data_IF_766461709401
#
_entry.id   IF_766461709401
#
_cell.length_a   1.000
_cell.length_b   1.000
_cell.length_c   1.000
_cell.angle_alpha   90.00
_cell.angle_beta   90.00
_cell.angle_gamma   90.00
#
_symmetry.space_group_name_H-M   'P 1'
#
loop_
_entity.id
_entity.type
_entity.pdbx_description
1 polymer ?
#
# COMPACT_ATOMS: atom_id res chain seq x y z
N UNK A 1 4.17 -17.05 -46.23
CA UNK A 1 3.75 -16.75 -44.81
C UNK A 1 3.84 -16.79 -43.55
N UNK A 2 4.30 -15.93 -43.05
CA UNK A 2 3.90 -15.38 -41.88
C UNK A 2 3.32 -13.75 -41.69
N UNK A 3 2.03 -13.86 -40.90
CA UNK A 3 1.56 -12.39 -40.87
C UNK A 3 2.06 -11.73 -39.66
N UNK A 4 2.72 -10.85 -40.54
CA UNK A 4 2.90 -9.83 -38.89
C UNK A 4 1.50 -9.56 -38.25
N UNK A 5 1.06 -9.69 -37.15
CA UNK A 5 0.01 -9.68 -36.52
C UNK A 5 0.62 -7.95 -36.13
N UNK A 6 0.05 -7.09 -36.53
CA UNK A 6 0.06 -5.45 -36.20
C UNK A 6 -1.13 -5.32 -35.27
N UNK A 7 -0.49 -5.19 -34.07
CA UNK A 7 -1.76 -4.36 -33.04
C UNK A 7 -1.66 -3.22 -33.57
N UNK A 8 -3.10 -3.28 -33.96
CA UNK A 8 -4.37 -2.16 -34.71
C UNK A 8 -4.22 -1.40 -33.36
N UNK A 9 -3.28 0.35 -33.59
CA UNK A 9 -3.54 1.08 -32.29
C UNK A 9 -4.92 1.46 -32.88
N UNK A 10 -5.96 1.18 -32.51
CA UNK A 10 -7.71 1.97 -32.89
C UNK A 10 -7.38 2.93 -32.18
N UNK A 11 -7.47 4.31 -33.14
CA UNK A 11 -7.31 5.17 -32.30
C UNK A 11 -8.90 5.74 -31.71
N UNK A 12 -8.12 5.80 -30.55
CA UNK A 12 -9.04 6.44 -29.38
C UNK A 12 -9.58 7.29 -30.11
N UNK A 13 -10.56 7.43 -30.47
CA UNK A 13 -11.85 8.69 -30.30
C UNK A 13 -11.60 9.52 -29.65
N UNK A 14 -11.67 10.87 -29.24
CA UNK A 14 -11.56 11.55 -27.90
C UNK A 14 -12.17 10.99 -26.88
N UNK A 15 -11.95 10.98 -25.49
CA UNK A 15 -12.59 10.26 -24.47
C UNK A 15 -13.38 11.49 -23.82
N UNK A 16 -14.69 11.14 -23.73
CA UNK A 16 -15.52 11.78 -22.85
C UNK A 16 -15.14 11.93 -21.76
N UNK A 17 -14.25 12.82 -20.80
CA UNK A 17 -14.37 12.80 -19.72
C UNK A 17 -15.76 13.42 -19.08
N UNK A 18 -16.36 12.62 -19.12
CA UNK A 18 -18.11 13.18 -18.42
C UNK A 18 -17.84 13.82 -16.59
N UNK A 19 -17.20 12.97 -15.80
CA UNK A 19 -16.78 13.30 -14.40
C UNK A 19 -15.92 14.56 -14.24
N UNK A 20 -14.65 13.86 -15.21
CA UNK A 20 -13.49 14.77 -14.68
C UNK A 20 -13.42 16.56 -14.82
N UNK A 21 -14.37 16.50 -15.90
CA UNK A 21 -14.45 18.02 -16.77
C UNK A 21 -15.21 18.95 -16.40
N UNK A 22 -15.87 18.40 -14.65
CA UNK A 22 -16.25 19.47 -13.42
C UNK A 22 -14.97 19.99 -12.57
N UNK A 23 -13.58 19.22 -12.99
CA UNK A 23 -12.56 19.55 -12.13
C UNK A 23 -11.58 20.64 -12.35
N UNK A 24 -12.31 21.08 -13.84
CA UNK A 24 -11.21 22.12 -14.34
C UNK A 24 -10.39 23.10 -13.58
N UNK A 25 -11.65 24.20 -12.66
CA UNK A 25 -10.80 25.60 -12.16
C UNK A 25 -10.81 24.47 -10.99
N UNK A 26 -11.15 23.58 -10.11
CA UNK A 26 -10.09 22.93 -8.97
C UNK A 26 -8.86 22.56 -9.11
N UNK A 27 -9.09 22.10 -10.80
CA UNK A 27 -7.07 21.67 -11.20
C UNK A 27 -6.42 23.04 -11.58
N UNK A 28 -6.95 24.32 -11.48
CA UNK A 28 -6.31 25.64 -11.85
C UNK A 28 -5.59 25.66 -10.48
N UNK A 29 -6.40 26.01 -9.58
CA UNK A 29 -5.91 26.34 -8.12
C UNK A 29 -4.24 25.85 -7.97
N UNK A 30 -3.50 24.79 -8.87
CA UNK A 30 -2.63 24.41 -8.11
C UNK A 30 -1.54 25.25 -8.21
N UNK A 31 -0.81 25.59 -7.54
CA UNK A 31 0.21 26.36 -7.37
C UNK A 31 1.71 26.13 -7.25
N UNK A 32 1.61 24.88 -7.47
CA UNK A 32 2.97 23.57 -7.86
C UNK A 32 3.87 23.86 -6.34
N UNK A 33 3.69 24.18 -4.97
CA UNK A 33 4.51 24.31 -4.34
C UNK A 33 5.12 23.18 -3.89
N UNK A 34 4.66 21.82 -4.28
CA UNK A 34 5.38 20.80 -3.88
C UNK A 34 4.97 19.67 -2.80
N UNK A 35 4.43 20.21 -1.86
CA UNK A 35 3.66 19.65 -0.56
C UNK A 35 3.21 18.51 -0.86
N UNK A 36 2.29 18.12 -2.19
CA UNK A 36 1.60 17.38 -2.63
C UNK A 36 2.59 15.79 -2.91
N UNK A 37 3.51 15.54 -2.68
CA UNK A 37 4.77 15.06 -3.42
C UNK A 37 5.99 14.47 -2.21
N UNK A 38 5.76 15.39 -1.12
CA UNK A 38 7.04 14.95 -0.48
C UNK A 38 6.61 13.90 0.31
N UNK A 39 5.44 13.86 0.65
CA UNK A 39 5.37 12.54 1.25
C UNK A 39 4.36 11.56 0.87
N UNK A 40 4.74 11.35 -0.74
CA UNK A 40 4.19 10.42 -1.50
C UNK A 40 4.85 9.16 -1.42
N UNK A 41 4.42 7.77 -1.57
CA UNK A 41 5.48 6.93 -1.26
C UNK A 41 6.14 6.55 -2.80
N UNK A 42 4.65 6.24 -3.54
CA UNK A 42 5.25 6.20 -5.12
C UNK A 42 6.15 6.94 -5.35
N UNK A 43 6.66 8.39 -5.24
CA UNK A 43 7.41 9.41 -5.94
C UNK A 43 8.69 8.96 -5.23
N UNK A 44 8.54 8.07 -4.24
CA UNK A 44 10.09 7.54 -3.49
C UNK A 44 10.59 5.98 -4.19
N UNK A 45 9.31 5.57 -4.67
CA UNK A 45 9.67 3.65 -5.34
C UNK A 45 10.53 4.87 -6.67
N UNK A 46 10.02 5.78 -7.57
CA UNK A 46 9.97 5.98 -9.03
C UNK A 46 10.77 6.84 -9.30
N UNK A 47 10.99 8.17 -8.79
CA UNK A 47 11.26 9.51 -8.32
C UNK A 47 11.12 10.31 -9.88
N UNK A 48 9.56 10.28 -10.22
CA UNK A 48 9.22 10.59 -11.21
C UNK A 48 8.20 11.48 -11.79
N UNK A 49 8.21 12.37 -11.79
CA UNK A 49 7.36 13.70 -11.40
C UNK A 49 5.82 12.97 -11.99
N UNK A 50 5.84 12.33 -13.20
CA UNK A 50 4.31 12.07 -13.62
C UNK A 50 3.97 11.06 -12.77
N UNK A 51 4.62 10.33 -11.16
CA UNK A 51 3.67 9.31 -10.44
C UNK A 51 3.41 10.18 -8.89
N UNK A 52 3.66 11.44 -9.42
CA UNK A 52 3.50 12.23 -8.20
C UNK A 52 2.19 12.64 -7.68
N UNK A 53 1.07 13.25 -6.97
CA UNK A 53 -0.01 13.85 -6.88
C UNK A 53 -0.54 14.83 -7.49
N UNK A 54 0.41 15.82 -7.96
CA UNK A 54 0.56 16.94 -8.92
C UNK A 54 0.89 16.59 -10.22
N UNK A 55 1.54 15.72 -10.91
CA UNK A 55 1.98 15.35 -12.05
C UNK A 55 0.67 14.49 -12.69
N UNK A 56 -0.08 13.94 -11.66
CA UNK A 56 -1.35 13.14 -12.10
C UNK A 56 -2.45 14.24 -12.29
N UNK A 57 -2.55 15.18 -11.63
CA UNK A 57 -3.34 16.19 -11.63
C UNK A 57 -2.93 16.88 -13.01
N UNK A 58 -1.79 17.34 -13.66
CA UNK A 58 -1.44 17.97 -14.89
C UNK A 58 -1.82 17.07 -15.95
N UNK A 59 -1.67 15.17 -15.67
CA UNK A 59 -1.94 14.72 -17.09
C UNK A 59 -3.34 14.50 -16.98
N UNK A 60 -4.24 14.76 -15.55
CA UNK A 60 -5.72 14.77 -15.75
C UNK A 60 -6.31 16.32 -16.51
N UNK A 61 -5.83 17.29 -16.01
CA UNK A 61 -5.70 18.37 -16.73
C UNK A 61 -5.58 18.72 -18.06
N UNK A 62 -4.27 18.09 -18.42
CA UNK A 62 -4.30 17.83 -20.25
C UNK A 62 -5.22 16.86 -20.83
N UNK A 63 -5.61 15.92 -20.47
CA UNK A 63 -6.81 15.33 -20.86
C UNK A 63 -7.91 15.82 -21.08
N UNK A 64 -8.38 16.47 -20.15
CA UNK A 64 -9.71 16.80 -20.23
C UNK A 64 -9.47 17.78 -21.23
N UNK A 65 -8.52 18.62 -21.13
CA UNK A 65 -8.59 19.85 -22.04
C UNK A 65 -8.24 19.41 -23.60
N UNK A 66 -8.01 18.19 -24.03
CA UNK A 66 -7.29 17.78 -25.05
C UNK A 66 -5.75 18.02 -25.13
N UNK A 67 -5.31 18.78 -24.76
CA UNK A 67 -3.90 18.72 -24.92
C UNK A 67 -2.94 17.60 -25.03
N UNK A 68 -3.32 17.04 -23.70
CA UNK A 68 -2.57 15.32 -23.63
C UNK A 68 -3.80 13.78 -24.41
N UNK A 69 -2.87 13.61 -25.43
CA UNK A 69 -4.14 12.09 -25.47
C UNK A 69 -3.83 11.34 -24.40
N UNK A 70 -4.69 10.46 -24.10
CA UNK A 70 -4.96 9.82 -23.23
C UNK A 70 -4.51 8.13 -23.79
N UNK A 71 -3.46 7.49 -22.75
CA UNK A 71 -2.79 6.66 -23.03
C UNK A 71 -2.88 5.43 -21.93
N UNK A 72 -2.85 4.16 -22.44
CA UNK A 72 -2.45 2.69 -21.94
C UNK A 72 -1.39 3.19 -20.52
N UNK A 73 -0.40 4.18 -20.56
CA UNK A 73 0.56 4.29 -19.60
C UNK A 73 0.30 5.45 -19.01
N UNK A 74 -0.48 6.09 -19.75
CA UNK A 74 -1.24 7.27 -18.54
C UNK A 74 -2.36 7.00 -17.38
N UNK A 75 -3.04 5.99 -18.06
CA UNK A 75 -4.03 5.49 -17.27
C UNK A 75 -3.51 4.53 -16.49
N UNK A 76 -2.75 3.87 -16.58
CA UNK A 76 -1.81 2.86 -15.72
C UNK A 76 -1.61 3.84 -14.07
N UNK A 77 -0.62 4.91 -14.86
CA UNK A 77 -0.25 6.22 -13.43
C UNK A 77 -0.95 6.68 -12.57
N UNK A 78 -2.84 7.24 -13.10
CA UNK A 78 -3.55 7.91 -12.74
C UNK A 78 -4.22 6.20 -11.61
N UNK A 79 -4.08 5.24 -11.90
CA UNK A 79 -4.01 3.82 -11.38
C UNK A 79 -3.64 3.50 -10.17
N UNK A 80 -2.16 3.90 -10.17
CA UNK A 80 -1.17 3.81 -8.66
C UNK A 80 -1.54 4.37 -7.47
N UNK A 81 -2.06 5.54 -7.37
CA UNK A 81 -2.68 5.98 -6.36
C UNK A 81 -3.40 4.90 -5.37
N UNK A 82 -2.57 5.06 -4.16
CA UNK A 82 -2.71 4.39 -2.88
C UNK A 82 -3.99 5.18 -1.92
N UNK A 83 -4.61 6.36 -2.50
CA UNK A 83 -5.45 7.07 -1.53
C UNK A 83 -5.05 7.41 -0.08
N UNK A 84 -3.90 7.77 0.57
CA UNK A 84 -3.52 8.28 1.70
C UNK A 84 -3.85 8.93 1.78
N UNK A 85 -4.58 10.60 0.84
CA UNK A 85 -4.90 11.72 1.64
C UNK A 85 -3.60 12.54 2.13
N UNK A 86 -2.40 12.42 2.09
CA UNK A 86 -1.48 13.11 2.38
C UNK A 86 -1.14 14.28 1.13
N UNK A 87 -1.50 13.67 0.30
CA UNK A 87 -1.61 15.12 -0.83
C UNK A 87 -2.27 16.06 -0.83
N UNK A 88 -3.91 15.47 -0.06
CA UNK A 88 -5.13 16.34 0.00
C UNK A 88 -4.60 17.35 1.19
N UNK A 89 -5.00 16.40 2.64
CA UNK A 89 -4.14 17.09 3.46
C UNK A 89 -3.05 18.58 3.87
N UNK A 90 -2.10 18.17 2.99
CA UNK A 90 -1.02 19.33 2.87
C UNK A 90 -0.96 20.07 1.49
N UNK A 91 -2.39 20.38 1.01
CA UNK A 91 -2.66 20.90 -0.40
C UNK A 91 -2.75 22.42 0.33
N UNK A 92 -1.98 23.45 0.02
CA UNK A 92 -2.01 24.98 0.38
C UNK A 92 -3.01 25.24 -0.61
N UNK A 93 -3.60 25.17 -1.45
CA UNK A 93 -4.32 25.46 -2.56
C UNK A 93 -5.76 24.83 -2.17
N UNK A 94 -5.93 23.73 -1.51
CA UNK A 94 -7.21 22.95 -1.18
C UNK A 94 -7.60 22.66 -2.34
N UNK A 95 -7.04 21.88 -3.25
CA UNK A 95 -7.02 20.72 -4.48
C UNK A 95 -7.48 19.36 -3.88
N UNK A 96 -9.24 19.09 -4.22
CA UNK A 96 -9.41 18.10 -3.72
C UNK A 96 -8.85 16.58 -4.64
N UNK A 97 -7.49 16.31 -4.32
CA UNK A 97 -6.78 15.46 -5.19
C UNK A 97 -7.55 14.04 -5.55
N UNK A 98 -7.77 13.37 -4.30
CA UNK A 98 -8.75 11.93 -4.05
C UNK A 98 -10.02 12.13 -5.19
N UNK A 99 -10.90 13.15 -4.72
CA UNK A 99 -11.89 12.92 -5.08
C UNK A 99 -11.69 13.44 -7.22
N UNK A 100 -10.76 13.96 -7.37
CA UNK A 100 -10.48 14.41 -8.77
C UNK A 100 -9.89 13.34 -9.41
N UNK A 101 -8.93 12.52 -8.72
CA UNK A 101 -8.58 11.19 -8.81
C UNK A 101 -9.51 9.90 -9.27
N UNK A 102 -10.62 9.80 -8.67
CA UNK A 102 -11.43 9.10 -8.36
C UNK A 102 -12.42 9.11 -9.50
N UNK A 103 -12.84 10.52 -9.92
CA UNK A 103 -13.63 10.43 -11.43
C UNK A 103 -12.82 10.10 -12.50
N UNK A 104 -11.42 10.59 -12.34
CA UNK A 104 -10.53 10.07 -14.04
C UNK A 104 -10.53 8.82 -13.93
N UNK A 105 -10.12 8.27 -12.66
CA UNK A 105 -10.34 6.54 -13.18
C UNK A 105 -11.23 6.12 -13.62
N UNK A 106 -12.73 6.37 -12.82
CA UNK A 106 -14.37 6.05 -13.54
C UNK A 106 -14.00 6.79 -15.28
N UNK A 107 -13.89 7.64 -15.59
CA UNK A 107 -13.91 8.24 -17.15
C UNK A 107 -12.86 7.47 -18.02
N UNK A 108 -11.66 7.16 -17.26
CA UNK A 108 -10.96 5.97 -17.62
C UNK A 108 -11.29 3.96 -18.05
N UNK A 109 -12.25 4.05 -17.02
CA UNK A 109 -12.46 2.31 -17.07
C UNK A 109 -13.70 2.75 -18.31
N UNK A 110 -14.42 3.61 -18.09
CA UNK A 110 -15.70 3.82 -19.08
C UNK A 110 -15.22 3.71 -20.26
N UNK A 111 -13.81 4.00 -20.69
CA UNK A 111 -13.29 4.79 -21.89
C UNK A 111 -12.23 3.06 -22.28
N UNK A 112 -12.34 2.18 -21.86
CA UNK A 112 -12.41 0.78 -21.94
C UNK A 112 -10.44 0.51 -21.86
N UNK A 113 -10.18 1.65 -21.12
CA UNK A 113 -8.72 1.14 -20.28
C UNK A 113 -8.38 -0.43 -19.43
N UNK A 114 -7.77 -0.45 -19.40
CA UNK A 114 -7.38 -1.71 -18.99
C UNK A 114 -6.17 -1.24 -17.90
N UNK A 115 -6.63 -1.06 -16.27
CA UNK A 115 -5.28 -0.90 -15.86
C UNK A 115 -5.34 -1.64 -14.85
N UNK A 116 -4.31 -1.64 -13.82
CA UNK A 116 -4.16 -2.36 -12.36
C UNK A 116 -3.57 -1.00 -11.55
N UNK A 117 -2.42 -0.75 -11.82
CA UNK A 117 -1.81 0.55 -11.08
C UNK A 117 -1.49 -0.54 -9.70
N UNK A 118 -1.99 0.50 -8.42
CA UNK A 118 -2.15 -0.17 -6.96
C UNK A 118 -3.22 -1.30 -6.82
N UNK A 119 -4.41 -1.21 -7.53
CA UNK A 119 -5.30 -1.80 -7.34
C UNK A 119 -5.02 -3.64 -7.32
N UNK A 120 -5.99 -4.54 -6.73
CA UNK A 120 -5.91 -5.75 -6.45
C UNK A 120 -6.36 -6.73 -7.52
N UNK A 121 -6.08 -7.77 -7.94
CA UNK A 121 -6.31 -8.36 -8.82
C UNK A 121 -6.78 -10.04 -8.31
N UNK A 122 -7.74 -10.83 -8.92
CA UNK A 122 -7.65 -12.39 -8.34
C UNK A 122 -7.59 -13.44 -10.00
N UNK A 123 -6.64 -14.43 -9.67
CA UNK A 123 -6.55 -15.11 -10.34
C UNK A 123 -8.01 -16.12 -9.73
N UNK A 124 -8.93 -15.83 -11.32
CA UNK A 124 -10.30 -16.42 -11.14
C UNK A 124 -10.29 -18.26 -11.21
N UNK A 125 -8.91 -18.76 -11.67
CA UNK A 125 -9.51 -20.20 -11.79
C UNK A 125 -9.24 -20.90 -10.47
N UNK A 126 -8.26 -20.44 -9.99
CA UNK A 126 -8.31 -20.80 -8.35
C UNK A 126 -8.89 -20.47 -7.01
N UNK A 127 -10.01 -19.09 -7.11
CA UNK A 127 -10.41 -19.01 -6.28
C UNK A 127 -11.55 -19.58 -6.06
N UNK A 128 -11.96 -20.04 -4.80
CA UNK A 128 -13.00 -20.69 -4.11
C UNK A 128 -14.21 -20.15 -3.75
N UNK A 129 -14.19 -18.54 -4.39
CA UNK A 129 -15.43 -17.76 -4.16
C UNK A 129 -16.22 -17.60 -2.44
N UNK A 130 -15.05 -18.15 -1.76
CA UNK A 130 -15.52 -18.11 -0.07
C UNK A 130 -15.85 -16.94 0.30
N UNK A 131 -15.81 -15.62 -0.44
CA UNK A 131 -16.33 -14.37 0.32
C UNK A 131 -15.20 -13.69 1.43
N UNK A 132 -14.63 -14.25 2.00
CA UNK A 132 -13.33 -13.33 2.59
C UNK A 132 -12.88 -12.02 2.31
N UNK A 133 -12.84 -12.05 1.16
CA UNK A 133 -12.35 -10.89 0.71
C UNK A 133 -13.77 -9.72 0.27
N UNK A 134 -14.70 -9.82 -0.10
CA UNK A 134 -15.45 -8.92 0.25
C UNK A 134 -15.66 -8.49 1.36
N UNK A 135 -16.17 -9.79 1.98
CA UNK A 135 -16.29 -9.20 3.80
C UNK A 135 -15.50 -8.46 4.73
N UNK A 136 -13.83 -8.34 4.25
CA UNK A 136 -13.31 -7.42 4.76
C UNK A 136 -12.91 -6.52 3.88
N UNK A 137 -13.63 -6.12 2.86
CA UNK A 137 -13.58 -4.88 2.06
C UNK A 137 -14.68 -3.52 2.07
N UNK A 138 -13.90 -2.62 3.34
CA UNK A 138 -14.30 -1.62 3.32
C UNK A 138 -14.95 -0.92 2.55
N UNK A 139 -13.96 -0.48 1.16
CA UNK A 139 -14.51 0.07 0.52
C UNK A 139 -15.60 -0.07 -0.76
N UNK A 140 -15.93 -1.99 -0.32
CA UNK A 140 -17.00 -2.36 -1.37
C UNK A 140 -16.22 -2.42 -3.12
N UNK A 141 -15.34 -2.78 -2.95
CA UNK A 141 -14.16 -2.88 -4.06
C UNK A 141 -14.10 -4.23 -4.55
N UNK A 142 -14.94 -5.25 -3.92
CA UNK A 142 -14.22 -6.67 -4.11
C UNK A 142 -16.41 -7.15 -3.78
N UNK A 143 -16.46 -7.65 -5.36
CA UNK A 143 -18.40 -7.92 -5.01
C UNK A 143 -18.35 -9.69 -6.05
N UNK A 144 -19.40 -10.55 -5.68
CA UNK A 144 -19.84 -11.35 -6.16
C UNK A 144 -20.65 -11.01 -7.68
N UNK A 145 -19.98 -11.74 -8.87
CA UNK A 145 -20.17 -11.65 -10.27
C UNK A 145 -20.59 -12.81 -10.49
N UNK A 146 -20.98 -13.16 -11.83
CA UNK A 146 -20.82 -14.37 -12.45
C UNK A 146 -20.58 -14.23 -13.83
N UNK A 147 -20.22 -15.08 -14.16
CA UNK A 147 -19.64 -15.60 -15.29
C UNK A 147 -20.18 -15.51 -16.48
N UNK A 148 -19.75 -16.25 -17.90
CA UNK A 148 -21.00 -16.08 -19.08
C UNK A 148 -21.65 -17.49 -18.79
N UNK A 149 -21.36 -18.29 -18.14
CA UNK A 149 -22.14 -19.68 -18.09
C UNK A 149 -22.91 -19.80 -16.55
N UNK A 150 -22.75 -18.55 -15.30
CA UNK A 150 -23.71 -18.34 -14.84
C UNK A 150 -23.07 -18.81 -13.59
N UNK A 151 -21.62 -19.27 -13.50
CA UNK A 151 -20.83 -19.22 -12.28
C UNK A 151 -20.43 -18.27 -11.67
N UNK A 152 -20.54 -18.52 -10.20
CA UNK A 152 -20.25 -17.16 -9.41
C UNK A 152 -18.95 -17.19 -9.43
N UNK A 153 -18.26 -15.98 -9.21
CA UNK A 153 -17.12 -15.23 -9.15
C UNK A 153 -17.14 -14.40 -8.56
N UNK A 154 -15.79 -13.87 -7.74
CA UNK A 154 -15.21 -12.45 -7.28
C UNK A 154 -14.66 -11.83 -8.13
N UNK A 155 -15.17 -10.12 -8.62
CA UNK A 155 -14.58 -9.38 -9.13
C UNK A 155 -14.33 -8.00 -8.35
N UNK A 156 -13.16 -7.26 -9.36
CA UNK A 156 -12.65 -5.82 -8.57
C UNK A 156 -13.26 -5.04 -9.09
N UNK A 157 -13.90 -3.88 -8.44
CA UNK A 157 -14.09 -2.43 -8.63
C UNK A 157 -12.95 -1.27 -8.70
N UNK A 158 -12.09 -1.61 -9.69
CA UNK A 158 -11.12 -0.88 -9.92
C UNK A 158 -11.16 0.40 -9.61
N UNK A 159 -12.19 1.55 -9.83
CA UNK A 159 -12.44 2.56 -9.22
C UNK A 159 -12.19 2.90 -7.93
N UNK A 160 -13.62 1.93 -6.60
CA UNK A 160 -13.60 1.94 -6.04
C UNK A 160 -12.36 1.32 -4.84
N UNK A 161 -11.57 0.60 -5.60
CA UNK A 161 -10.57 -0.26 -4.75
C UNK A 161 -8.93 0.57 -4.44
N UNK A 162 -8.89 0.83 -2.70
CA UNK A 162 -8.04 1.83 -2.40
C UNK A 162 -6.72 1.35 -2.29
N UNK A 163 -6.25 0.23 -2.45
CA UNK A 163 -5.05 -0.75 -2.84
C UNK A 163 -4.41 -1.10 -1.44
N UNK A 164 -5.63 -0.97 -0.18
CA UNK A 164 -4.79 -1.13 1.23
C UNK A 164 -4.04 -2.67 1.25
N UNK A 165 -5.03 -3.74 0.47
CA UNK A 165 -4.20 -5.20 1.00
C UNK A 165 -4.65 -6.04 1.88
N UNK A 166 -6.24 -5.83 2.41
CA UNK A 166 -6.06 -6.23 3.75
C UNK A 166 -7.05 -7.83 2.52
N UNK A 167 -7.52 -7.82 1.78
CA UNK A 167 -8.02 -8.85 0.83
C UNK A 167 -6.73 -9.77 0.65
N UNK A 168 -6.09 -9.51 0.04
CA UNK A 168 -4.76 -10.16 -0.42
C UNK A 168 -3.98 -10.92 1.30
N UNK A 169 -3.95 -10.24 1.86
CA UNK A 169 -3.52 -10.38 3.44
C UNK A 169 -4.76 -11.53 4.18
N UNK A 170 -5.51 -11.84 3.53
CA UNK A 170 -7.26 -12.09 4.32
C UNK A 170 -7.36 -13.62 3.56
N UNK A 171 -6.74 -13.70 2.25
CA UNK A 171 -7.21 -15.05 0.91
C UNK A 171 -6.47 -16.18 1.81
N UNK A 172 -7.15 -17.31 1.80
CA UNK A 172 -6.82 -18.00 2.57
C UNK A 172 -5.77 -19.66 0.87
N UNK A 173 -6.53 -18.79 -0.26
CA UNK A 173 -5.99 -19.70 -1.34
C UNK A 173 -4.90 -18.59 -1.90
N UNK A 174 -4.65 -17.61 -1.44
CA UNK A 174 -3.32 -17.09 -2.30
C UNK A 174 -3.89 -16.19 -3.75
N UNK A 175 -4.89 -16.80 -4.12
CA UNK A 175 -5.05 -16.01 -5.44
C UNK A 175 -5.38 -14.18 -5.55
N UNK A 176 -5.47 -13.81 -4.80
CA UNK A 176 -5.53 -12.41 -4.20
C UNK A 176 -4.26 -11.54 -4.76
N UNK A 177 -3.59 -10.94 -5.53
CA UNK A 177 -2.49 -10.12 -5.69
C UNK A 177 -2.47 -8.81 -5.80
N UNK A 178 -1.24 -7.88 -5.46
CA UNK A 178 -1.34 -6.62 -6.63
C UNK A 178 0.08 -6.49 -6.92
N UNK A 179 -0.07 -6.26 -8.61
CA UNK A 179 1.14 -5.92 -9.09
C UNK A 179 2.45 -5.28 -8.66
N UNK A 180 3.10 -6.09 -8.74
CA UNK A 180 4.99 -5.67 -8.17
C UNK A 180 5.28 -4.69 -8.79
N UNK A 181 6.52 -4.08 -8.28
CA UNK A 181 7.11 -2.29 -8.37
C UNK A 181 6.50 -1.39 -7.48
N UNK A 182 5.80 -1.84 -6.39
CA UNK A 182 5.15 -0.88 -5.74
C UNK A 182 5.77 -0.93 -4.43
N UNK A 183 6.76 -2.08 -3.64
CA UNK A 183 6.92 -2.39 -2.61
C UNK A 183 5.94 -2.61 -1.63
N UNK A 184 4.65 -3.61 -2.19
CA UNK A 184 3.87 -4.00 -1.07
C UNK A 184 3.44 -5.29 -1.03
N UNK A 185 3.66 -5.79 -2.51
CA UNK A 185 3.19 -7.45 -2.48
C UNK A 185 4.04 -8.44 -1.54
N UNK A 186 3.52 -9.45 -0.98
CA UNK A 186 4.06 -10.39 0.41
C UNK A 186 5.76 -10.57 0.04
N UNK A 187 5.79 -11.15 -1.08
CA UNK A 187 6.97 -11.02 -1.85
C UNK A 187 7.97 -10.11 -1.40
N UNK A 188 7.62 -8.96 -2.55
CA UNK A 188 8.75 -7.59 -2.14
C UNK A 188 9.10 -6.93 -0.27
N UNK A 189 7.60 -6.93 0.46
CA UNK A 189 7.64 -7.01 1.80
C UNK A 189 8.59 -8.12 2.44
N UNK A 190 8.90 -9.14 2.18
CA UNK A 190 9.78 -10.52 2.53
C UNK A 190 11.55 -9.74 1.84
N UNK A 191 11.48 -9.10 0.92
CA UNK A 191 12.53 -9.32 0.21
C UNK A 191 13.26 -8.08 0.94
N UNK A 192 12.29 -6.72 1.74
CA UNK A 192 12.36 -5.53 2.37
C UNK A 192 13.14 -5.91 3.58
N UNK A 193 12.65 -6.97 4.50
CA UNK A 193 13.03 -7.46 5.82
C UNK A 193 14.40 -7.96 5.04
N UNK A 194 14.67 -9.17 4.40
CA UNK A 194 15.39 -9.53 4.35
C UNK A 194 16.76 -8.89 3.99
N UNK A 195 17.11 -8.34 2.76
CA UNK A 195 18.00 -6.78 2.60
C UNK A 195 18.00 -6.23 4.02
N UNK A 196 17.11 -5.32 4.16
CA UNK A 196 17.41 -4.74 5.51
C UNK A 196 18.25 -5.57 6.42
N UNK A 197 18.05 -6.96 6.84
CA UNK A 197 19.07 -7.59 7.92
C UNK A 197 20.11 -7.93 7.74
N UNK A 198 20.26 -8.41 6.51
CA UNK A 198 21.67 -8.19 5.56
C UNK A 198 22.48 -6.96 5.45
N UNK A 199 22.34 -6.25 5.51
CA UNK A 199 22.44 -5.19 5.28
C UNK A 199 23.27 -4.40 6.43
N UNK A 200 22.46 -4.95 8.18
CA UNK A 200 22.13 -4.00 8.80
C UNK A 200 22.38 -4.88 10.19
N UNK A 201 23.87 -5.20 10.28
CA UNK A 201 24.05 -6.74 11.89
C UNK A 201 23.56 -6.23 12.80
N UNK A 202 23.84 -4.57 13.10
CA UNK A 202 23.47 -4.34 14.50
C UNK A 202 21.87 -3.86 14.65
N UNK A 203 21.24 -4.20 13.47
CA UNK A 203 19.76 -3.73 13.28
C UNK A 203 18.73 -5.03 14.05
N UNK A 204 17.71 -5.18 15.43
CA UNK A 204 17.42 -5.29 16.37
C UNK A 204 16.43 -5.73 16.33
N UNK A 205 15.30 -4.61 15.14
CA UNK A 205 13.85 -4.77 15.38
C UNK A 205 13.58 -4.28 13.98
N UNK A 206 12.76 -5.11 13.34
CA UNK A 206 11.18 -4.13 11.63
C UNK A 206 9.93 -3.41 12.55
N UNK A 207 10.21 -2.05 11.82
CA UNK A 207 8.84 -1.68 11.99
C UNK A 207 7.76 -1.47 11.26
N UNK A 208 6.80 -2.04 10.74
CA UNK A 208 5.43 -1.82 9.71
C UNK A 208 4.88 -0.38 9.86
N UNK A 209 5.56 0.31 9.29
CA UNK A 209 4.08 1.63 8.77
C UNK A 209 3.29 1.35 8.43
N UNK A 210 2.30 1.64 8.93
CA UNK A 210 0.56 2.40 7.97
C UNK A 210 0.57 3.24 7.26
N UNK A 211 1.02 3.49 5.96
CA UNK A 211 0.83 4.81 5.58
C UNK A 211 -0.36 5.71 5.29
N UNK A 212 -1.21 5.25 5.55
CA UNK A 212 -2.38 6.23 5.91
C UNK A 212 -2.97 7.16 7.71
N UNK A 213 -1.64 6.40 8.32
CA UNK A 213 -1.46 6.68 9.56
C UNK A 213 -0.37 7.39 9.73
N UNK A 214 0.67 7.06 9.58
CA UNK A 214 2.22 8.02 9.99
C UNK A 214 2.81 7.48 9.47
N UNK A 215 3.19 8.43 8.01
CA UNK A 215 4.87 7.62 7.32
C UNK A 215 5.54 8.52 8.16
N UNK A 216 6.75 7.66 8.20
CA UNK A 216 7.97 8.57 8.68
C UNK A 216 8.83 9.42 7.66
N UNK A 217 8.51 10.58 7.51
CA UNK A 217 8.66 11.52 6.84
C UNK A 217 9.90 11.58 5.95
N UNK A 218 9.67 12.10 4.86
CA UNK A 218 10.64 13.07 4.13
C UNK A 218 10.92 14.30 4.02
N UNK A 219 11.54 14.56 4.39
CA UNK A 219 12.13 16.16 4.40
C UNK A 219 12.65 16.16 2.94
N UNK A 220 12.13 17.21 1.98
CA UNK A 220 12.76 17.01 0.58
C UNK A 220 14.11 18.04 0.58
N UNK A 221 14.33 18.31 1.97
CA UNK A 221 15.39 20.05 1.79
C UNK A 221 16.36 18.29 2.78
N UNK A 222 17.37 17.73 2.38
CA UNK A 222 18.37 17.05 3.05
C UNK A 222 18.97 18.07 4.16
N UNK A 223 18.79 17.67 5.44
CA UNK A 223 19.75 17.70 6.22
C UNK A 223 20.53 16.05 6.29
N UNK A 224 21.67 15.82 6.44
CA UNK A 224 22.40 14.62 6.30
C UNK A 224 21.57 13.04 7.05
N UNK A 225 20.68 13.14 7.22
CA UNK A 225 19.82 12.45 8.27
C UNK A 225 18.53 11.44 7.26
N UNK A 226 19.17 10.50 6.10
CA UNK A 226 18.61 9.08 6.57
C UNK A 226 19.08 9.03 8.16
N UNK A 227 18.27 8.81 9.12
CA UNK A 227 17.91 8.58 10.14
C UNK A 227 18.73 7.51 10.32
N UNK A 228 19.81 6.68 10.56
CA UNK A 228 20.98 5.70 10.90
C UNK A 228 19.47 5.19 12.07
N UNK A 229 18.63 4.31 12.08
CA UNK A 229 17.98 4.09 12.88
C UNK A 229 18.58 2.87 13.20
N UNK A 230 18.67 1.97 14.38
CA UNK A 230 18.89 0.64 14.80
C UNK A 230 17.91 -0.08 14.38
N UNK A 231 16.95 0.02 13.35
CA UNK A 231 16.16 -0.44 13.23
C UNK A 231 15.38 -0.40 11.72
N UNK A 232 14.48 -1.30 11.13
CA UNK A 232 14.23 -1.45 9.78
C UNK A 232 12.69 -0.89 9.17
N UNK A 233 12.51 0.23 9.06
CA UNK A 233 11.23 0.81 8.91
C UNK A 233 10.71 0.17 7.58
N UNK A 234 9.79 -0.29 7.61
CA UNK A 234 9.49 -0.84 6.25
C UNK A 234 7.88 0.02 6.04
N UNK A 235 6.93 0.56 5.00
CA UNK A 235 6.27 1.09 4.89
C UNK A 235 5.17 0.26 4.29
N UNK A 236 4.31 -0.35 5.11
CA UNK A 236 3.04 -1.06 4.68
C UNK A 236 1.89 -0.24 4.19
N UNK A 237 1.24 -0.74 3.24
CA UNK A 237 -0.04 0.24 2.88
C UNK A 237 -0.92 0.21 3.86
N UNK A 238 -1.35 -0.67 4.85
CA UNK A 238 -2.13 -0.92 5.69
C UNK A 238 -1.54 -1.78 6.75
N UNK A 239 -2.12 -1.76 7.77
CA UNK A 239 -1.70 -2.32 9.43
C UNK A 239 -2.02 -3.76 9.08
N UNK A 240 -3.50 -3.76 8.29
CA UNK A 240 -3.89 -5.07 8.25
C UNK A 240 -3.23 -5.52 6.95
N UNK A 241 -2.41 -5.43 6.32
CA UNK A 241 -1.51 -6.18 5.81
C UNK A 241 -0.41 -6.95 6.23
N UNK A 242 -0.52 -6.67 7.14
CA UNK A 242 0.95 -7.16 8.11
C UNK A 242 0.37 -8.28 8.88
N UNK A 243 0.59 -9.87 8.02
CA UNK A 243 0.59 -10.85 8.38
C UNK A 243 1.22 -11.60 9.76
N UNK A 244 0.76 -12.94 10.24
CA UNK A 244 1.72 -13.19 10.69
C UNK A 244 2.90 -14.16 10.68
N UNK A 245 2.74 -14.19 9.57
CA UNK A 245 3.67 -14.99 8.35
C UNK A 245 4.78 -13.95 8.37
N UNK A 246 4.76 -12.66 7.81
CA UNK A 246 5.62 -11.69 7.43
C UNK A 246 6.40 -11.10 9.08
N UNK A 247 5.49 -11.58 10.34
CA UNK A 247 6.53 -11.35 11.82
C UNK A 247 7.31 -12.62 11.49
N UNK A 248 6.65 -13.52 11.37
CA UNK A 248 7.54 -14.90 11.33
C UNK A 248 8.74 -15.21 10.67
N UNK A 249 8.47 -14.93 9.74
CA UNK A 249 9.72 -14.32 8.59
C UNK A 249 10.51 -13.63 8.92
N UNK A 250 10.23 -12.13 9.71
CA UNK A 250 10.90 -11.09 9.98
C UNK A 250 12.00 -11.98 11.29
N UNK A 251 11.67 -12.47 12.21
CA UNK A 251 12.36 -13.39 13.23
C UNK A 251 12.99 -14.55 12.39
N UNK A 252 12.94 -14.70 11.77
CA UNK A 252 13.71 -15.95 10.47
C UNK A 252 14.76 -15.69 9.99
N UNK A 253 14.68 -13.77 9.53
CA UNK A 253 15.45 -13.38 9.48
C UNK A 253 16.85 -12.66 10.23
N UNK A 254 16.61 -13.18 11.13
CA UNK A 254 17.22 -12.27 13.00
C UNK A 254 16.86 -11.46 13.24
N UNK A 255 15.11 -10.54 13.36
CA UNK A 255 14.73 -9.60 13.93
C UNK A 255 14.64 -10.44 15.59
N UNK A 256 15.18 -9.67 16.51
CA UNK A 256 14.56 -9.77 17.87
C UNK A 256 13.60 -9.70 17.83
N UNK A 257 12.95 -8.58 17.27
CA UNK A 257 11.45 -7.67 17.56
C UNK A 257 11.01 -7.14 16.72
N UNK A 258 9.64 -7.12 16.35
CA UNK A 258 8.61 -7.02 15.29
C UNK A 258 7.51 -5.74 15.52
N UNK A 259 7.62 -4.38 15.58
CA UNK A 259 6.43 -3.66 15.72
C UNK A 259 5.54 -3.53 14.56
N UNK A 260 3.95 -3.37 15.02
CA UNK A 260 3.50 -2.87 13.79
C UNK A 260 2.67 -1.64 14.19
N UNK A 261 2.77 -0.40 13.37
CA UNK A 261 2.27 0.90 13.67
C UNK A 261 1.00 0.87 12.82
N UNK A 262 0.02 1.49 13.43
CA UNK A 262 -1.35 1.32 12.80
C UNK A 262 -1.97 2.68 13.07
N UNK A 263 -3.32 2.79 11.91
CA UNK A 263 -4.03 4.19 12.45
C UNK A 263 -4.52 3.91 14.13
N UNK A 264 -5.30 4.86 14.92
CA UNK A 264 -5.85 4.96 16.18
C UNK A 264 -7.22 4.07 15.75
N UNK A 265 -7.67 2.67 16.49
CA UNK A 265 -9.08 2.56 16.85
C UNK A 265 -9.57 3.72 16.09
N UNK A 266 -10.80 3.29 15.03
CA UNK A 266 -12.07 4.62 15.00
C UNK A 266 -11.47 5.51 13.98
N UNK A 267 -10.11 5.41 13.65
CA UNK A 267 -9.64 6.52 12.92
C UNK A 267 -9.15 5.93 10.98
N UNK A 268 -9.54 4.48 11.46
CA UNK A 268 -8.70 3.96 10.27
C UNK A 268 -10.46 3.55 8.92
N UNK A 269 -9.88 4.31 8.16
CA UNK A 269 -10.94 4.24 6.45
C UNK A 269 -10.77 2.42 5.90
N UNK A 270 -10.09 1.57 6.61
CA UNK A 270 -9.99 0.27 6.58
C UNK A 270 -10.19 -0.76 7.15
N UNK A 271 -10.57 -0.58 8.24
CA UNK A 271 -10.66 -1.45 9.71
C UNK A 271 -9.44 -2.53 9.54
N UNK A 272 -8.40 -2.25 9.12
CA UNK A 272 -7.11 -3.03 8.78
C UNK A 272 -6.90 -3.32 10.18
N UNK A 273 -6.93 -1.72 11.02
CA UNK A 273 -6.23 -2.10 12.35
C UNK A 273 -7.06 -2.82 13.31
N UNK A 274 -8.09 -3.06 13.33
CA UNK A 274 -8.95 -4.24 13.61
C UNK A 274 -8.28 -5.20 13.59
N UNK A 275 -8.33 -5.36 12.25
CA UNK A 275 -7.83 -7.29 11.92
C UNK A 275 -6.28 -7.55 12.75
N UNK A 276 -5.26 -6.45 12.13
CA UNK A 276 -4.08 -6.36 12.71
C UNK A 276 -4.07 -7.31 14.35
N UNK A 277 -4.79 -6.23 15.14
CA UNK A 277 -4.86 -6.30 16.13
C UNK A 277 -5.59 -7.63 17.13
N UNK A 278 -6.12 -8.17 16.34
CA UNK A 278 -6.69 -9.23 16.79
C UNK A 278 -5.62 -10.77 16.85
N UNK A 279 -4.79 -10.15 15.22
CA UNK A 279 -3.78 -11.28 14.03
C UNK A 279 -2.81 -11.00 15.61
N UNK A 280 -2.32 -9.52 16.13
CA UNK A 280 -0.71 -10.00 16.76
C UNK A 280 -1.23 -10.35 17.93
N UNK A 281 -2.91 -10.21 18.47
CA UNK A 281 -2.83 -10.93 20.19
C UNK A 281 -2.73 -12.22 19.75
N UNK A 282 -3.48 -13.47 18.85
CA UNK A 282 -3.25 -14.26 18.26
C UNK A 282 -1.82 -14.97 18.55
N UNK A 283 -0.96 -13.77 17.65
CA UNK A 283 0.26 -13.94 17.49
C UNK A 283 1.14 -13.90 18.69
N UNK A 284 0.75 -13.63 19.57
CA UNK A 284 1.46 -13.33 21.09
C UNK A 284 1.03 -15.17 21.63
N UNK A 285 -0.08 -15.71 21.75
CA UNK A 285 -0.45 -16.62 22.02
C UNK A 285 0.62 -17.99 21.65
N UNK A 286 0.77 -17.96 19.95
CA UNK A 286 1.26 -18.87 19.58
C UNK A 286 2.72 -18.47 19.76
N UNK A 287 3.69 -17.40 19.63
CA UNK A 287 4.79 -17.19 20.07
C UNK A 287 5.38 -17.67 21.56
N UNK A 288 3.96 -17.48 22.54
CA UNK A 288 4.42 -18.49 23.58
C UNK A 288 4.26 -20.23 23.79
N UNK A 289 3.61 -20.49 22.69
CA UNK A 289 4.06 -22.03 22.53
C UNK A 289 4.93 -22.12 22.45
N UNK A 290 5.85 -21.51 21.38
CA UNK A 290 7.20 -21.41 21.03
C UNK A 290 8.18 -20.98 21.60
N UNK A 291 8.13 -20.67 22.91
CA UNK A 291 9.16 -20.32 23.92
C UNK A 291 9.34 -18.77 23.21
N UNK A 292 8.85 -18.04 22.79
CA UNK A 292 9.43 -17.18 22.11
C UNK A 292 8.88 -15.93 23.25
N UNK A 293 9.08 -14.98 23.71
CA UNK A 293 8.59 -13.70 24.20
C UNK A 293 7.63 -13.09 23.38
N UNK A 294 6.45 -12.64 23.81
CA UNK A 294 4.99 -12.55 22.71
C UNK A 294 5.65 -10.65 23.35
N UNK A 295 6.45 -10.32 24.30
CA UNK A 295 6.54 -8.97 24.41
C UNK A 295 8.10 -8.41 22.98
N UNK A 296 8.29 -9.61 22.33
CA UNK A 296 8.86 -9.42 21.20
C UNK A 296 8.02 -8.51 19.60
N UNK A 297 6.68 -8.75 20.15
CA UNK A 297 5.68 -8.09 18.71
C UNK A 297 4.80 -7.08 19.67
N UNK A 298 4.94 -6.27 19.07
CA UNK A 298 4.24 -5.02 19.84
C UNK A 298 3.25 -4.38 18.46
N UNK A 299 2.02 -3.58 18.97
CA UNK A 299 1.22 -3.04 18.22
C UNK A 299 1.38 -1.44 18.92
N UNK A 300 1.19 -0.36 18.36
CA UNK A 300 1.40 0.90 18.46
C UNK A 300 0.25 1.36 17.37
N UNK A 301 0.03 2.59 18.14
CA UNK A 301 -1.25 3.77 17.34
C UNK A 301 -0.73 4.83 17.39
N UNK A 302 -1.12 5.35 16.07
CA UNK A 302 -0.44 6.96 15.91
C UNK A 302 -1.27 7.48 14.60
N UNK A 303 -1.76 8.74 15.16
CA UNK A 303 -2.80 9.60 14.24
C UNK A 303 -1.95 9.87 13.19
N UNK A 304 -2.41 10.77 11.96
CA UNK A 304 -1.62 11.47 10.86
C UNK A 304 -0.69 12.66 11.48
N UNK A 305 0.67 12.76 10.85
CA UNK A 305 1.43 13.54 11.39
C UNK A 305 2.15 13.71 12.93
N UNK A 306 1.93 12.41 13.67
CA UNK A 306 2.47 11.71 14.48
C UNK A 306 4.02 11.23 14.52
N UNK A 307 4.69 11.47 13.65
CA UNK A 307 6.17 10.99 12.99
C UNK A 307 6.93 10.90 14.72
N UNK A 308 7.12 11.82 15.46
CA UNK A 308 8.21 11.97 16.51
C UNK A 308 7.30 11.24 17.53
N UNK A 309 6.03 10.53 17.62
CA UNK A 309 5.49 9.68 18.74
C UNK A 309 5.78 8.02 18.53
N UNK A 310 5.82 8.07 16.94
CA UNK A 310 6.10 7.00 16.01
C UNK A 310 7.69 6.42 16.66
N UNK A 311 8.70 7.37 16.51
CA UNK A 311 9.85 7.39 16.49
C UNK A 311 10.37 7.00 18.26
N UNK A 312 9.40 7.44 18.75
CA UNK A 312 9.83 7.60 20.40
C UNK A 312 9.62 6.06 20.39
N UNK A 313 8.18 5.60 19.79
CA UNK A 313 7.20 4.29 20.33
C UNK A 313 8.65 3.06 19.90
N UNK A 314 9.12 3.42 18.62
CA UNK A 314 10.34 2.88 17.86
C UNK A 314 11.50 2.37 18.57
N UNK A 315 12.29 3.86 19.26
CA UNK A 315 13.15 4.12 20.32
C UNK A 315 13.25 3.05 21.86
N UNK A 316 12.01 3.21 21.85
CA UNK A 316 11.80 3.21 23.37
C UNK A 316 11.57 1.16 22.67
N UNK A 317 10.78 0.93 22.22
CA UNK A 317 10.63 -0.99 21.85
C UNK A 317 11.90 -1.69 21.39
N UNK A 318 12.88 -1.04 20.61
CA UNK A 318 14.62 -1.19 20.58
C UNK A 318 15.25 -0.95 21.39
N UNK A 319 15.11 -0.62 23.13
CA UNK A 319 15.90 -0.62 24.04
C UNK A 319 14.93 -1.52 25.06
N UNK A 320 13.81 -2.28 24.81
CA UNK A 320 13.53 -3.51 25.88
C UNK A 320 13.34 -4.49 24.66
N UNK A 321 13.58 -4.45 23.68
CA UNK A 321 13.96 -5.89 22.73
C UNK A 321 15.80 -5.50 22.99
N UNK A 322 16.38 -5.07 22.90
CA UNK A 322 18.12 -5.46 23.20
C UNK A 322 17.93 -5.84 24.54
N UNK A 323 17.04 -5.15 25.49
CA UNK A 323 17.01 -6.28 26.81
C UNK A 323 17.23 -7.57 27.00
N UNK A 324 16.28 -8.16 25.98
CA UNK A 324 15.91 -9.44 25.69
C UNK A 324 16.83 -10.03 24.91
N UNK A 325 17.75 -9.34 24.35
CA UNK A 325 18.56 -9.88 23.01
C UNK A 325 18.48 -10.37 22.37
N UNK A 326 18.64 -11.50 21.68
CA UNK A 326 18.21 -12.31 20.29
C UNK A 326 17.42 -13.06 20.99
N UNK A 327 16.49 -13.47 19.58
CA UNK A 327 16.08 -14.80 19.88
C UNK A 327 16.52 -16.31 19.68
N UNK A 328 16.66 -17.06 20.71
CA UNK A 328 17.30 -18.30 20.78
C UNK A 328 16.16 -19.62 20.59
N UNK A 329 16.42 -19.36 18.79
CA UNK A 329 15.78 -20.86 18.57
C UNK A 329 16.13 -21.80 19.41
N UNK A 330 16.16 -23.05 19.68
CA UNK A 330 16.30 -24.09 20.13
C UNK A 330 16.63 -25.34 18.87
N UNK A 331 18.05 -25.52 19.11
CA UNK A 331 18.57 -26.93 17.94
C UNK A 331 17.18 -27.80 17.40
N UNK A 332 16.26 -27.95 17.33
CA UNK A 332 15.25 -28.84 16.97
C UNK A 332 14.85 -28.27 15.81
N UNK A 333 14.79 -26.90 16.04
CA UNK A 333 13.96 -25.61 14.65
C UNK A 333 14.71 -25.25 13.40
N UNK A 334 16.44 -25.64 13.49
CA UNK A 334 17.34 -25.83 12.81
C UNK A 334 16.86 -26.84 11.36
N UNK A 335 16.03 -27.86 11.99
CA UNK A 335 15.94 -28.85 10.81
C UNK A 335 15.11 -28.85 10.31
N UNK A 336 14.04 -27.61 10.07
CA UNK A 336 12.85 -27.54 9.45
C UNK A 336 12.80 -26.89 7.93
#
# INVERSE_FOLDING_TARGET
MKKEGGVSLRSVSKIDFKRSKKWENELNKCIRCGYCYELCPLYKTFNWESDTPRGKLLLIYGMITGEVEPTQEIAEKIFQCFYCKNCSDNCSAGVPVTEILTDARADLVDAGFDVEGTTVSVEEDLCSVCGMCVSVCKSEALLFTEDEVGNRKVAVDKVKCKGCGLCVATCPAGVLSQKEGFDVSPMELEAQITRFLKMNENARIIVFCCNWSVFPGLQLSESPTLISTPYGIIVTMCSGRVTPELVLHAFKEGAWGVMVAGCPPEECDHDGNYKSRRRILLLKNLLKQLNIEPERVRMGWFSRGESAKLKQAADDFNEEISRLGPIRFSSVVSYW
#
